data_IF_008654027773
#
_entry.id   IF_008654027773
#
_cell.length_a   1.000
_cell.length_b   1.000
_cell.length_c   1.000
_cell.angle_alpha   90.00
_cell.angle_beta   90.00
_cell.angle_gamma   90.00
#
_symmetry.space_group_name_H-M   'P 1'
#
loop_
_entity.id
_entity.type
_entity.pdbx_description
1 polymer ?
#
# COMPACT_ATOMS: atom_id res chain seq x y z
N UNK A 1 23.90 21.32 4.65
CA UNK A 1 22.87 20.52 4.17
C UNK A 1 22.22 20.20 6.07
N UNK A 2 20.98 20.31 6.03
CA UNK A 2 20.32 20.30 7.57
C UNK A 2 20.50 18.88 7.44
N UNK A 3 19.67 18.44 8.79
CA UNK A 3 20.11 16.85 9.17
C UNK A 3 18.34 16.66 9.28
N UNK A 4 17.52 15.88 8.09
CA UNK A 4 16.54 15.58 7.59
C UNK A 4 15.39 14.93 9.10
N UNK A 5 16.72 14.67 9.90
CA UNK A 5 16.21 13.99 11.37
C UNK A 5 15.68 14.85 11.77
N UNK A 6 15.95 16.47 11.64
CA UNK A 6 15.64 18.07 12.41
C UNK A 6 14.38 18.03 11.91
N UNK A 7 13.83 18.18 11.13
CA UNK A 7 12.88 17.98 10.35
C UNK A 7 11.21 17.61 10.67
N UNK A 8 12.05 16.02 11.33
CA UNK A 8 10.78 15.16 11.34
C UNK A 8 10.53 15.50 13.17
N UNK A 9 9.10 15.77 13.55
CA UNK A 9 8.46 16.06 14.49
C UNK A 9 7.86 14.40 15.17
N UNK A 10 7.93 14.40 16.59
CA UNK A 10 7.85 13.39 17.24
C UNK A 10 6.31 12.91 16.81
N UNK A 11 5.47 13.40 16.57
CA UNK A 11 4.10 13.41 15.66
C UNK A 11 4.15 12.54 14.46
N UNK A 12 5.50 12.66 13.79
CA UNK A 12 5.46 12.19 12.19
C UNK A 12 6.23 10.48 12.98
N UNK A 13 7.08 10.08 13.77
CA UNK A 13 7.24 9.03 14.43
C UNK A 13 6.17 8.28 14.82
N UNK A 14 5.32 8.80 15.93
CA UNK A 14 4.37 8.40 16.24
C UNK A 14 3.20 7.71 15.27
N UNK A 15 2.88 8.59 14.21
CA UNK A 15 1.86 8.33 13.21
C UNK A 15 2.42 6.94 12.25
N UNK A 16 4.00 6.58 12.12
CA UNK A 16 4.58 5.75 11.37
C UNK A 16 4.78 4.14 12.04
N UNK A 17 4.79 4.46 13.35
CA UNK A 17 4.88 3.31 14.22
C UNK A 17 3.46 2.91 14.28
N UNK A 18 2.19 3.98 14.49
CA UNK A 18 0.91 3.31 14.64
C UNK A 18 0.28 2.71 13.64
N UNK A 19 1.25 2.77 12.16
CA UNK A 19 0.25 2.70 11.19
C UNK A 19 1.14 1.00 11.17
N UNK A 20 2.78 1.03 11.44
CA UNK A 20 3.12 -0.31 12.01
C UNK A 20 2.62 -1.77 12.31
N UNK A 21 1.95 -1.04 13.85
CA UNK A 21 0.92 -1.60 14.59
C UNK A 21 0.16 -2.18 13.92
N UNK A 22 -1.05 -1.37 13.60
CA UNK A 22 -1.77 -1.67 12.79
C UNK A 22 -1.78 -2.79 11.43
N UNK A 23 -1.11 -2.69 10.78
CA UNK A 23 -0.63 -3.80 10.22
C UNK A 23 -0.46 -5.15 10.62
N UNK A 24 0.41 -5.21 11.90
CA UNK A 24 0.95 -6.28 12.37
C UNK A 24 -0.33 -6.61 12.76
N UNK A 25 -1.23 -5.63 13.65
CA UNK A 25 -2.45 -6.85 14.14
C UNK A 25 -3.61 -7.50 13.00
N UNK A 26 -3.42 -6.55 11.75
CA UNK A 26 -4.23 -7.33 10.73
C UNK A 26 -3.84 -8.07 10.44
N UNK A 27 -2.54 -8.47 10.40
CA UNK A 27 -1.54 -9.85 10.03
C UNK A 27 -2.12 -11.41 10.75
N UNK A 28 -1.40 -10.41 11.96
CA UNK A 28 -1.60 -11.67 13.07
C UNK A 28 -3.05 -11.69 12.95
N UNK A 29 -4.00 -11.27 13.32
CA UNK A 29 -5.63 -11.40 12.90
C UNK A 29 -5.99 -12.18 11.81
N UNK A 30 -5.73 -11.67 10.75
CA UNK A 30 -5.63 -12.60 9.62
C UNK A 30 -5.36 -14.20 9.37
N UNK A 31 -3.66 -14.52 9.78
CA UNK A 31 -3.11 -15.86 10.66
C UNK A 31 -3.82 -16.14 11.29
N UNK A 32 -4.44 -15.36 12.53
CA UNK A 32 -5.06 -16.69 13.60
C UNK A 32 -6.60 -17.02 13.57
N UNK A 33 -7.27 -16.27 12.57
CA UNK A 33 -8.85 -16.49 11.96
C UNK A 33 -8.66 -17.75 11.07
N UNK A 34 -7.55 -17.91 10.04
CA UNK A 34 -7.77 -19.08 9.10
C UNK A 34 -7.05 -20.35 9.79
N UNK A 35 -7.50 -20.92 10.81
CA UNK A 35 -7.04 -22.16 11.24
C UNK A 35 -7.13 -23.57 10.00
N UNK A 36 -5.59 -23.86 10.46
CA UNK A 36 -5.61 -25.40 9.81
C UNK A 36 -6.92 -25.74 8.70
N UNK A 37 -6.97 -24.60 7.02
CA UNK A 37 -7.27 -25.08 6.04
C UNK A 37 -6.29 -24.61 4.87
N UNK A 38 -6.83 -25.59 4.08
CA UNK A 38 -5.63 -26.40 2.96
C UNK A 38 -4.99 -24.90 1.94
N UNK A 39 -3.83 -25.50 1.74
CA UNK A 39 -2.90 -24.62 0.84
C UNK A 39 -3.73 -23.65 -0.37
N UNK A 40 -4.63 -24.49 -1.06
CA UNK A 40 -5.16 -24.27 -2.20
C UNK A 40 -6.51 -23.01 -1.75
N UNK A 41 -6.94 -22.81 -0.60
CA UNK A 41 -7.63 -21.73 0.11
C UNK A 41 -7.09 -20.45 0.40
N UNK A 42 -5.24 -20.83 0.64
CA UNK A 42 -4.70 -19.11 0.92
C UNK A 42 -4.28 -18.48 -0.56
N UNK A 43 -4.69 -19.02 -1.65
CA UNK A 43 -3.98 -18.25 -2.95
C UNK A 43 -6.05 -18.16 -3.56
N UNK A 44 -6.60 -19.04 -3.61
CA UNK A 44 -7.93 -18.70 -4.18
C UNK A 44 -9.04 -18.06 -3.16
N UNK A 45 -9.00 -17.71 -2.11
CA UNK A 45 -9.88 -17.16 -1.15
C UNK A 45 -10.82 -17.67 -1.12
N UNK A 46 -11.17 -19.02 -1.55
CA UNK A 46 -12.27 -19.78 -1.73
C UNK A 46 -13.63 -19.36 -2.31
N UNK A 47 -13.19 -18.48 -3.50
CA UNK A 47 -13.73 -17.69 -4.57
C UNK A 47 -14.85 -16.67 -4.19
N UNK A 48 -14.32 -16.14 -2.31
CA UNK A 48 -15.15 -15.26 -1.52
C UNK A 48 -14.75 -14.19 -1.96
N UNK A 49 -13.91 -13.75 -2.53
CA UNK A 49 -13.47 -11.84 -2.79
C UNK A 49 -14.59 -11.98 -3.74
N UNK A 50 -15.34 -10.48 -3.42
CA UNK A 50 -16.21 -9.73 -4.41
C UNK A 50 -15.33 -8.79 -5.38
N UNK A 51 -16.15 -8.62 -6.27
CA UNK A 51 -15.31 -7.93 -7.42
C UNK A 51 -14.67 -6.52 -7.06
N UNK A 52 -15.02 -6.18 -6.06
CA UNK A 52 -14.59 -4.89 -5.43
C UNK A 52 -13.15 -4.96 -4.54
N UNK A 53 -13.18 -6.31 -4.10
CA UNK A 53 -11.86 -6.26 -3.52
C UNK A 53 -10.69 -6.99 -4.35
N UNK A 54 -10.96 -7.45 -5.32
CA UNK A 54 -10.25 -7.58 -6.26
C UNK A 54 -9.29 -6.60 -7.04
N UNK A 55 -10.37 -5.80 -7.73
CA UNK A 55 -10.21 -4.63 -8.09
C UNK A 55 -9.03 -3.91 -7.40
N UNK A 56 -9.48 -3.12 -6.08
CA UNK A 56 -8.77 -2.50 -4.94
C UNK A 56 -7.20 -3.79 -4.79
N UNK A 57 -7.61 -4.74 -4.69
CA UNK A 57 -5.94 -5.42 -4.67
C UNK A 57 -4.75 -5.37 -6.17
N UNK A 58 -5.81 -5.33 -7.55
CA UNK A 58 -5.18 -5.18 -7.90
C UNK A 58 -4.20 -3.77 -8.59
N UNK A 59 -5.21 -2.71 -8.41
CA UNK A 59 -4.93 -1.34 -7.94
C UNK A 59 -4.12 -1.19 -6.88
N UNK A 60 -3.85 -1.93 -6.02
CA UNK A 60 -2.61 -1.38 -4.96
C UNK A 60 -1.60 -2.53 -4.97
N UNK A 61 -1.44 -3.21 -5.67
CA UNK A 61 -0.29 -4.37 -6.12
C UNK A 61 0.43 -3.40 -7.10
N UNK A 62 -0.26 -2.25 -8.30
CA UNK A 62 0.16 -1.83 -9.43
C UNK A 62 0.99 -0.65 -9.11
N UNK A 63 -0.09 0.36 -7.89
CA UNK A 63 0.47 1.51 -7.96
C UNK A 63 1.24 1.70 -6.70
N UNK A 64 2.68 1.54 -7.36
CA UNK A 64 3.49 1.32 -5.60
C UNK A 64 3.97 3.50 -5.48
N UNK A 65 4.99 3.52 -4.12
CA UNK A 65 5.13 4.78 -3.56
C UNK A 65 6.08 5.10 -4.54
N UNK A 66 6.30 4.68 -5.67
CA UNK A 66 7.53 5.05 -6.70
C UNK A 66 7.25 5.59 -7.71
N UNK A 67 5.90 4.85 -8.09
CA UNK A 67 5.18 5.54 -9.19
C UNK A 67 4.14 7.06 -8.54
N UNK A 68 3.86 7.06 -7.44
CA UNK A 68 3.39 8.53 -7.02
C UNK A 68 4.61 9.67 -6.77
N UNK A 69 6.06 9.06 -6.36
CA UNK A 69 7.33 10.15 -6.86
C UNK A 69 7.52 10.27 -8.21
N UNK A 70 7.37 9.97 -9.25
CA UNK A 70 7.69 9.62 -10.52
C UNK A 70 6.96 10.56 -10.93
N UNK A 71 5.42 10.60 -10.82
CA UNK A 71 4.17 11.39 -11.38
C UNK A 71 3.81 13.05 -10.88
N UNK A 72 4.78 12.64 -9.77
CA UNK A 72 4.82 14.49 -8.92
C UNK A 72 6.22 15.10 -10.03
N UNK A 73 7.16 14.01 -9.91
CA UNK A 73 7.77 14.35 -10.97
C UNK A 73 7.84 15.28 -12.63
N UNK A 74 6.95 14.25 -12.97
CA UNK A 74 6.89 14.64 -14.32
C UNK A 74 5.33 15.41 -14.31
N UNK A 75 4.29 15.49 -13.85
CA UNK A 75 3.99 16.48 -13.59
C UNK A 75 4.32 18.37 -13.32
N UNK A 76 5.15 17.65 -12.63
CA UNK A 76 6.12 19.29 -12.54
C UNK A 76 6.62 19.57 -13.49
N UNK A 77 7.35 18.42 -14.75
CA UNK A 77 8.38 18.64 -15.45
C UNK A 77 7.53 19.49 -16.46
N UNK A 78 6.65 18.39 -17.33
CA UNK A 78 5.69 18.56 -18.55
C UNK A 78 3.78 18.47 -18.12
N UNK A 79 3.49 18.83 -17.18
CA UNK A 79 2.22 19.26 -16.61
C UNK A 79 1.41 17.56 -16.90
N UNK A 80 0.15 18.06 -16.70
CA UNK A 80 -0.74 17.26 -16.71
C UNK A 80 -1.01 15.85 -18.56
N UNK A 81 -0.44 16.54 -19.09
CA UNK A 81 -0.43 15.91 -20.58
C UNK A 81 0.30 14.49 -20.37
N UNK A 82 1.40 14.42 -19.34
CA UNK A 82 1.73 13.41 -19.72
C UNK A 82 1.22 12.43 -19.30
N UNK A 83 0.30 12.26 -18.14
CA UNK A 83 -0.38 11.29 -17.64
C UNK A 83 -1.29 10.44 -18.68
N UNK A 84 -1.93 11.03 -19.82
CA UNK A 84 -1.91 10.55 -21.07
C UNK A 84 -1.17 9.53 -21.75
N UNK A 85 -0.02 9.61 -21.52
CA UNK A 85 0.94 8.69 -21.97
C UNK A 85 1.15 7.74 -21.02
N UNK A 86 0.75 7.60 -19.70
CA UNK A 86 0.81 6.54 -18.72
C UNK A 86 0.37 5.71 -18.85
N UNK A 87 0.37 4.69 -19.42
CA UNK A 87 -0.93 3.22 -19.42
C UNK A 87 -0.07 2.09 -18.71
#
# INVERSE_FOLDING_TARGET
>A
MGNIVERLTTLDYIIVIAYLVILVVIGYRASFSKGKKSDESLFLANKSLNWSSIGFNMWGTNVGPSMLVAFASIGYATGIVAVNFEW
#
